data_IF_827382280185
#
_entry.id   IF_827382280185
#
_cell.length_a   1.000
_cell.length_b   1.000
_cell.length_c   1.000
_cell.angle_alpha   90.00
_cell.angle_beta   90.00
_cell.angle_gamma   90.00
#
_symmetry.space_group_name_H-M   'P 1'
#
loop_
_entity.id
_entity.type
_entity.pdbx_description
1 polymer ?
#
# COMPACT_ATOMS: atom_id res chain seq x y z
N UNK A 1 -3.91 31.99 -38.47
CA UNK A 1 -3.01 31.95 -37.80
C UNK A 1 -2.78 32.12 -36.12
N UNK A 2 -2.95 31.00 -35.36
CA UNK A 2 -2.80 31.06 -34.07
C UNK A 2 -3.44 29.95 -33.56
N UNK A 3 -2.88 29.44 -32.11
CA UNK A 3 -2.78 28.84 -31.12
C UNK A 3 -1.45 28.34 -30.55
N UNK A 4 -0.54 29.37 -29.99
CA UNK A 4 0.19 28.80 -28.66
C UNK A 4 -0.61 27.73 -27.75
N UNK A 5 -0.03 26.62 -28.01
CA UNK A 5 -0.73 25.11 -27.11
C UNK A 5 0.56 24.75 -26.35
N UNK A 6 0.88 25.90 -25.13
CA UNK A 6 1.48 25.98 -23.91
C UNK A 6 0.63 25.48 -22.76
N UNK A 7 0.57 24.07 -22.18
CA UNK A 7 -0.18 23.93 -21.22
C UNK A 7 0.04 22.22 -20.88
N UNK A 8 1.24 22.00 -20.79
CA UNK A 8 1.82 20.54 -19.71
C UNK A 8 1.28 20.73 -18.06
N UNK A 9 0.71 19.47 -18.09
CA UNK A 9 0.70 19.46 -16.35
C UNK A 9 -0.59 19.71 -16.02
N UNK A 10 -1.97 19.20 -15.53
CA UNK A 10 -2.71 19.29 -14.37
C UNK A 10 -1.71 18.34 -13.66
N UNK A 11 -0.81 18.73 -12.52
CA UNK A 11 -0.76 18.53 -11.33
C UNK A 11 -2.24 18.44 -10.33
N UNK A 12 -3.30 17.08 -10.32
CA UNK A 12 -3.67 16.41 -9.30
C UNK A 12 -3.42 17.05 -8.06
N UNK A 13 -4.24 17.73 -7.40
CA UNK A 13 -4.39 17.93 -5.55
C UNK A 13 -3.96 16.63 -5.10
N UNK A 14 -3.09 16.64 -3.96
CA UNK A 14 -2.53 15.61 -3.85
C UNK A 14 -3.31 15.29 -2.48
N UNK A 15 -4.49 14.55 -2.73
CA UNK A 15 -5.66 14.24 -1.78
C UNK A 15 -5.41 13.22 -1.03
N UNK A 16 -5.28 12.77 0.27
CA UNK A 16 -5.25 11.94 1.01
C UNK A 16 -6.17 10.87 0.43
N UNK A 17 -5.43 9.37 -0.09
CA UNK A 17 -6.00 8.26 -0.46
C UNK A 17 -6.55 7.95 1.26
N UNK A 18 -8.19 7.42 1.21
CA UNK A 18 -8.38 7.20 2.67
C UNK A 18 -7.43 5.77 3.10
N UNK A 19 -7.67 5.77 4.13
CA UNK A 19 -6.90 4.88 4.99
C UNK A 19 -7.39 3.66 4.15
N UNK A 20 -6.44 2.65 3.79
CA UNK A 20 -6.28 0.75 3.61
C UNK A 20 -7.24 0.33 4.40
N UNK A 21 -7.95 -0.37 4.63
CA UNK A 21 -8.64 -1.36 5.60
C UNK A 21 -7.19 -2.18 6.08
N UNK A 22 -7.29 -2.16 7.54
CA UNK A 22 -5.90 -2.76 8.36
C UNK A 22 -6.20 -4.52 8.14
N UNK A 23 -7.40 -4.82 7.90
CA UNK A 23 -7.47 -6.43 8.26
C UNK A 23 -7.18 -6.91 6.52
N UNK A 24 -7.66 -6.13 5.47
CA UNK A 24 -7.46 -6.31 4.47
C UNK A 24 -5.76 -6.21 3.75
N UNK A 25 -5.25 -5.26 4.55
CA UNK A 25 -3.61 -5.23 4.59
C UNK A 25 -2.83 -6.06 5.04
N UNK A 26 -3.38 -6.45 6.31
CA UNK A 26 -3.05 -7.51 7.12
C UNK A 26 -3.25 -8.89 6.51
N UNK A 27 -4.31 -9.43 5.98
CA UNK A 27 -4.28 -10.36 5.13
C UNK A 27 -3.55 -10.79 3.91
N UNK A 28 -3.35 -9.78 3.23
CA UNK A 28 -2.38 -9.53 2.38
C UNK A 28 -0.93 -9.79 2.60
N UNK A 29 -0.59 -9.28 3.63
CA UNK A 29 1.10 -9.80 4.12
C UNK A 29 0.89 -10.98 4.21
N UNK A 30 0.59 -11.60 5.22
CA UNK A 30 0.07 -12.83 5.61
C UNK A 30 0.01 -14.18 4.94
N UNK A 31 -1.04 -13.80 3.41
CA UNK A 31 -0.87 -14.15 2.78
C UNK A 31 0.75 -14.43 1.41
N UNK A 32 1.46 -13.08 1.24
CA UNK A 32 2.78 -13.56 0.77
C UNK A 32 3.34 -14.07 1.38
N UNK A 33 3.78 -14.42 3.04
CA UNK A 33 4.87 -14.56 4.27
C UNK A 33 4.62 -16.26 4.25
N UNK A 34 3.09 -16.46 4.22
CA UNK A 34 2.69 -17.74 4.03
C UNK A 34 2.91 -18.77 2.83
N UNK A 35 3.36 -18.21 2.08
CA UNK A 35 3.57 -18.97 0.16
C UNK A 35 4.67 -18.35 -0.02
N UNK A 36 5.70 -17.17 0.05
CA UNK A 36 6.60 -16.74 -0.48
C UNK A 36 6.14 -16.47 -2.04
N UNK A 37 5.56 -15.72 -1.96
CA UNK A 37 5.45 -15.57 -3.66
C UNK A 37 5.56 -14.07 -3.37
N UNK A 38 5.75 -14.08 -4.80
CA UNK A 38 6.28 -12.09 -5.28
C UNK A 38 5.16 -11.33 -4.62
N UNK A 39 5.36 -10.18 -4.03
CA UNK A 39 4.43 -9.29 -3.70
C UNK A 39 3.18 -8.73 -4.70
N UNK A 40 4.02 -8.87 -6.24
CA UNK A 40 3.10 -8.69 -7.62
C UNK A 40 2.29 -9.23 -7.63
N UNK A 41 2.23 -10.78 -6.70
CA UNK A 41 1.34 -11.93 -7.17
C UNK A 41 0.12 -12.01 -5.67
N UNK A 42 0.31 -11.02 -4.58
CA UNK A 42 -0.32 -10.67 -4.09
C UNK A 42 -1.93 -10.21 -4.52
N UNK A 43 -3.09 -11.62 -3.64
CA UNK A 43 -4.53 -11.56 -4.44
C UNK A 43 -4.91 -10.33 -3.85
N UNK A 44 -5.37 -9.50 -4.93
CA UNK A 44 -6.28 -7.87 -5.56
C UNK A 44 -7.13 -7.58 -4.47
N UNK A 45 -7.87 -9.03 -3.76
CA UNK A 45 -8.74 -8.77 -2.84
C UNK A 45 -7.94 -8.26 -1.55
N UNK A 46 -7.18 -8.17 -1.59
CA UNK A 46 -6.52 -7.72 0.01
C UNK A 46 -5.89 -6.06 -0.20
N UNK A 47 -6.34 -5.64 -1.87
CA UNK A 47 -5.76 -4.28 -2.27
C UNK A 47 -4.52 -4.18 -2.57
N UNK A 48 -3.77 -3.07 -2.90
CA UNK A 48 -2.49 -2.90 -3.55
C UNK A 48 -1.60 -3.86 -2.79
N UNK A 49 -0.54 -4.34 -3.46
CA UNK A 49 0.50 -4.90 -3.07
C UNK A 49 1.84 -4.07 -2.39
N UNK A 50 1.56 -2.44 -2.98
CA UNK A 50 2.78 -1.48 -2.59
C UNK A 50 2.11 -1.12 -1.22
N UNK A 51 0.69 -1.11 -0.66
CA UNK A 51 0.31 -0.42 -0.05
C UNK A 51 0.42 -1.73 1.38
N UNK A 52 0.59 -2.69 1.38
CA UNK A 52 0.56 -4.13 1.92
C UNK A 52 2.46 -3.99 2.56
N UNK A 53 3.29 -4.02 1.21
CA UNK A 53 5.25 -3.85 1.69
C UNK A 53 5.16 -2.96 2.50
N UNK A 54 4.96 -1.77 2.35
CA UNK A 54 4.60 -0.19 3.05
C UNK A 54 4.28 -0.46 4.37
N UNK A 55 3.28 -0.66 5.10
CA UNK A 55 2.71 -1.18 6.00
C UNK A 55 3.70 -2.19 7.17
N UNK A 56 4.04 -3.42 6.10
CA UNK A 56 4.22 -3.89 6.80
C UNK A 56 6.06 -3.48 7.45
N UNK A 57 6.98 -2.61 6.34
CA UNK A 57 7.36 -2.00 6.80
C UNK A 57 7.42 -1.31 8.21
N UNK A 58 6.61 -0.03 8.17
CA UNK A 58 6.02 0.48 8.93
C UNK A 58 5.85 0.24 10.24
N UNK A 59 5.20 -0.96 10.37
CA UNK A 59 4.66 -1.90 11.41
C UNK A 59 5.88 -2.41 12.13
N UNK A 60 7.04 -2.74 11.57
CA UNK A 60 8.02 -3.60 11.97
C UNK A 60 9.01 -1.84 12.51
N UNK A 61 8.62 -1.18 12.13
CA UNK A 61 9.44 0.45 12.65
C UNK A 61 8.70 0.74 13.70
N UNK A 62 7.64 0.74 13.94
CA UNK A 62 7.05 1.09 15.07
C UNK A 62 6.39 -0.23 15.93
N UNK A 63 6.97 -1.36 15.85
CA UNK A 63 6.70 -2.32 16.78
C UNK A 63 5.77 -3.06 17.06
N UNK A 64 4.78 -2.80 15.95
CA UNK A 64 3.44 -3.20 16.43
C UNK A 64 3.27 -4.86 15.98
N UNK A 65 4.19 -5.66 15.40
CA UNK A 65 4.25 -6.79 15.35
C UNK A 65 4.52 -7.33 16.64
N UNK A 66 5.62 -6.91 17.55
CA UNK A 66 6.04 -7.25 19.20
C UNK A 66 5.06 -6.97 19.88
N UNK A 67 4.26 -5.90 19.95
CA UNK A 67 2.69 -5.70 20.54
C UNK A 67 1.81 -6.81 20.02
N UNK A 68 1.31 -7.30 19.01
CA UNK A 68 0.50 -8.35 18.82
C UNK A 68 1.22 -9.59 19.29
N UNK A 69 2.50 -10.08 19.19
CA UNK A 69 3.02 -11.26 19.38
C UNK A 69 2.92 -11.81 21.29
N UNK A 70 3.21 -10.17 21.75
CA UNK A 70 3.07 -10.23 23.50
C UNK A 70 1.38 -10.14 24.10
N UNK A 71 1.05 -9.58 23.28
CA UNK A 71 -0.73 -9.73 23.24
C UNK A 71 -1.49 -10.96 23.79
#
# INVERSE_FOLDING_TARGET
MGKDSAAFASARPNRPSPRADDRKVLNGILSVLRTGCAWKEMPRKYGAYVTAWRRLKRWQEEGVWTRIWQA
#
